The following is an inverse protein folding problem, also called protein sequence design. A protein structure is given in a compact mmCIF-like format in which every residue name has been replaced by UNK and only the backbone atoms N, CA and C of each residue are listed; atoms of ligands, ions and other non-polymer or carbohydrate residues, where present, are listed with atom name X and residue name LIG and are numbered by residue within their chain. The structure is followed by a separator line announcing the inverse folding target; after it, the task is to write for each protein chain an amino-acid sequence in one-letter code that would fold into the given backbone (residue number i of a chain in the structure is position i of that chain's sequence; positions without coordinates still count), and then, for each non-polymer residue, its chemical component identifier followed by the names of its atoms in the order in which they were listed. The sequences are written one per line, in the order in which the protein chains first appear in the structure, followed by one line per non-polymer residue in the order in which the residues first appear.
data_IF_659903349276
#
_entry.id   IF_659903349276
#
_cell.length_a   1.000
_cell.length_b   1.000
_cell.length_c   1.000
_cell.angle_alpha   90.00
_cell.angle_beta   90.00
_cell.angle_gamma   90.00
#
_symmetry.space_group_name_H-M   'P 1'
#
loop_
_entity.id
_entity.type
_entity.pdbx_description
1 polymer ?
#
# COMPACT_ATOMS: atom_id res chain seq x y z
N UNK A 1 3.00 -26.40 -2.40
CA UNK A 1 2.97 -26.61 -0.43
C UNK A 1 3.34 -25.16 -0.27
N UNK A 2 2.40 -24.53 0.36
CA UNK A 2 2.74 -23.61 1.62
C UNK A 2 4.10 -23.31 2.24
N UNK A 3 4.96 -22.84 1.60
CA UNK A 3 6.27 -22.11 2.80
C UNK A 3 5.95 -21.09 3.71
N UNK A 4 6.73 -21.29 4.77
CA UNK A 4 6.54 -20.41 5.97
C UNK A 4 8.18 -19.72 6.45
N UNK A 5 8.51 -19.11 6.53
CA UNK A 5 9.68 -18.20 6.82
C UNK A 5 9.20 -17.32 8.34
N UNK A 6 10.12 -17.53 9.47
CA UNK A 6 10.69 -16.76 10.47
C UNK A 6 11.84 -16.12 10.73
N UNK A 7 11.87 -15.01 10.72
CA UNK A 7 13.40 -14.13 10.87
C UNK A 7 13.89 -14.11 12.09
N UNK A 8 12.82 -13.66 13.10
CA UNK A 8 13.25 -13.44 14.59
C UNK A 8 13.68 -11.56 14.67
N UNK A 9 15.06 -11.71 14.76
CA UNK A 9 15.22 -10.23 15.17
C UNK A 9 17.00 -10.26 13.91
N UNK A 10 16.76 -8.76 13.93
CA UNK A 10 17.92 -8.60 13.01
C UNK A 10 17.37 -7.77 11.83
N UNK A 11 18.40 -7.45 10.90
CA UNK A 11 18.06 -6.88 9.71
C UNK A 11 18.31 -8.15 8.74
N UNK A 12 17.36 -8.35 7.88
CA UNK A 12 17.24 -10.20 7.12
C UNK A 12 16.75 -9.93 5.58
N UNK A 13 17.74 -10.37 4.78
CA UNK A 13 17.01 -10.69 3.43
C UNK A 13 16.28 -11.73 2.95
N UNK A 14 15.37 -11.93 2.89
CA UNK A 14 14.62 -13.14 2.20
C UNK A 14 13.68 -12.79 0.98
N UNK A 15 14.28 -13.95 0.49
CA UNK A 15 14.10 -13.86 -1.17
C UNK A 15 12.57 -15.21 -1.43
N UNK A 16 11.29 -15.04 -1.36
CA UNK A 16 10.35 -16.25 -1.70
C UNK A 16 10.49 -16.81 -3.17
N UNK A 17 10.56 -17.85 -2.86
CA UNK A 17 10.01 -18.66 -4.85
C UNK A 17 9.32 -18.51 -5.40
N UNK A 18 8.67 -18.75 -6.69
CA UNK A 18 7.38 -19.42 -7.28
C UNK A 18 6.24 -19.57 -6.45
N UNK A 19 6.03 -20.38 -5.25
CA UNK A 19 5.23 -20.90 -4.44
C UNK A 19 4.75 -19.87 -3.35
N UNK A 20 3.80 -20.40 -3.07
CA UNK A 20 3.10 -19.46 -2.06
C UNK A 20 3.50 -19.56 -0.72
N UNK A 21 4.08 -18.25 -0.11
CA UNK A 21 5.15 -18.12 0.87
C UNK A 21 4.47 -17.28 2.02
N UNK A 22 4.65 -17.74 2.96
CA UNK A 22 4.27 -16.76 3.85
C UNK A 22 5.53 -16.32 5.01
N UNK A 23 5.55 -14.71 5.38
CA UNK A 23 6.95 -14.50 5.61
C UNK A 23 6.56 -13.89 7.09
N UNK A 24 7.25 -14.22 7.80
CA UNK A 24 7.10 -13.18 9.30
C UNK A 24 8.50 -12.66 9.68
N UNK A 25 9.01 -11.35 9.59
CA UNK A 25 10.56 -10.75 9.44
C UNK A 25 10.99 -10.40 10.63
N UNK A 26 10.08 -9.88 11.77
CA UNK A 26 10.61 -10.06 12.76
C UNK A 26 10.89 -8.42 13.49
N UNK A 27 12.05 -8.42 14.01
CA UNK A 27 12.16 -7.30 14.26
C UNK A 27 13.63 -6.69 13.61
N UNK A 28 13.72 -5.58 13.38
CA UNK A 28 14.80 -4.77 12.35
C UNK A 28 13.99 -4.83 11.15
N UNK A 29 14.84 -3.73 10.52
CA UNK A 29 14.60 -3.37 9.41
C UNK A 29 15.04 -4.50 8.07
N UNK A 30 13.84 -5.04 7.74
CA UNK A 30 14.25 -6.19 6.81
C UNK A 30 13.91 -6.15 5.29
N UNK A 31 14.37 -6.96 4.37
CA UNK A 31 14.22 -7.11 2.98
C UNK A 31 13.62 -7.88 2.19
N UNK A 32 12.29 -7.89 2.27
CA UNK A 32 11.65 -9.59 1.37
C UNK A 32 11.30 -8.99 -0.06
N UNK A 33 11.37 -10.19 -0.79
CA UNK A 33 10.83 -10.09 -2.14
C UNK A 33 10.20 -11.63 -2.56
N UNK A 34 9.48 -11.21 -3.64
CA UNK A 34 8.81 -12.42 -3.86
C UNK A 34 9.09 -13.11 -5.65
N UNK A 35 9.36 -14.35 -6.09
CA UNK A 35 10.06 -14.23 -7.57
C UNK A 35 8.55 -14.61 -8.18
N UNK A 36 7.60 -14.11 -7.90
CA UNK A 36 6.02 -14.38 -8.45
C UNK A 36 5.18 -15.69 -8.18
N UNK A 37 5.37 -15.91 -6.64
CA UNK A 37 4.12 -16.95 -5.84
C UNK A 37 3.49 -15.69 -5.16
N UNK A 38 2.15 -16.07 -4.67
CA UNK A 38 1.53 -15.61 -3.94
C UNK A 38 2.21 -14.79 -2.00
N UNK A 39 2.32 -14.07 -2.12
CA UNK A 39 3.23 -14.07 -1.34
C UNK A 39 2.14 -13.10 0.41
N UNK A 40 2.11 -13.73 1.59
CA UNK A 40 1.79 -13.17 2.43
C UNK A 40 2.97 -12.75 3.47
N UNK A 41 3.31 -11.22 3.99
CA UNK A 41 4.32 -10.65 4.33
C UNK A 41 4.13 -9.58 5.78
N UNK A 42 4.51 -10.05 6.80
CA UNK A 42 4.28 -9.43 7.84
C UNK A 42 6.23 -8.70 8.14
N UNK A 43 5.97 -7.52 7.70
CA UNK A 43 7.42 -6.97 8.07
C UNK A 43 7.69 -6.39 10.06
N UNK A 44 6.66 -6.22 10.07
CA UNK A 44 6.75 -6.48 11.92
C UNK A 44 7.82 -5.18 12.80
N UNK A 45 8.35 -5.06 13.02
CA UNK A 45 9.17 -3.81 13.94
C UNK A 45 10.32 -3.75 12.89
N UNK A 46 10.58 -2.27 12.44
CA UNK A 46 11.52 -1.88 11.94
C UNK A 46 11.16 -1.05 10.66
N UNK A 47 11.76 -0.44 9.78
CA UNK A 47 11.85 -0.15 8.78
C UNK A 47 11.83 -0.73 7.47
N UNK A 48 10.64 -1.68 7.24
CA UNK A 48 10.85 -2.83 6.28
C UNK A 48 11.00 -2.20 4.79
N UNK A 49 11.52 -3.34 3.75
CA UNK A 49 11.17 -2.95 2.20
C UNK A 49 10.60 -4.31 1.70
N UNK A 50 9.66 -4.26 1.41
CA UNK A 50 8.54 -5.24 0.68
C UNK A 50 8.09 -5.41 -0.60
N UNK A 51 8.58 -6.21 -1.54
CA UNK A 51 8.03 -6.19 -3.14
C UNK A 51 7.55 -7.74 -3.24
N UNK A 52 6.57 -7.74 -3.53
CA UNK A 52 5.39 -8.89 -4.26
C UNK A 52 5.68 -9.33 -5.58
N UNK A 53 4.87 -10.22 -5.73
CA UNK A 53 5.48 -11.50 -7.01
C UNK A 53 4.48 -10.95 -7.84
N UNK A 54 3.68 -10.19 -8.15
CA UNK A 54 2.70 -10.21 -9.30
C UNK A 54 1.32 -10.96 -9.41
N UNK A 55 1.07 -11.21 -8.35
CA UNK A 55 -0.12 -11.86 -7.82
C UNK A 55 -1.07 -11.50 -6.80
N UNK A 56 -1.79 -11.60 -6.53
CA UNK A 56 -2.27 -11.34 -5.37
C UNK A 56 -1.69 -11.56 -4.25
N UNK A 57 -1.17 -10.72 -3.29
CA UNK A 57 -0.59 -10.85 -2.21
C UNK A 57 -1.02 -9.95 -1.16
N UNK A 58 -1.04 -10.14 0.27
CA UNK A 58 -1.00 -9.71 1.47
C UNK A 58 0.32 -9.38 2.36
N UNK A 59 0.23 -8.00 2.22
CA UNK A 59 1.73 -7.16 2.88
C UNK A 59 1.19 -6.55 3.82
N UNK A 60 2.02 -6.47 5.09
CA UNK A 60 1.74 -5.67 6.57
C UNK A 60 3.18 -5.75 6.54
N UNK A 61 3.12 -3.69 6.20
CA UNK A 61 4.32 -3.47 6.48
C UNK A 61 4.67 -3.75 8.50
N UNK A 62 3.52 -2.88 9.32
CA UNK A 62 3.47 -3.11 11.10
C UNK A 62 3.90 -1.14 11.73
N UNK A 63 5.70 -2.19 12.42
CA UNK A 63 5.80 -0.71 12.67
C UNK A 63 7.00 0.09 12.14
N UNK A 64 7.36 1.27 11.97
CA UNK A 64 8.53 1.47 11.37
C UNK A 64 7.99 2.72 10.29
N UNK A 65 8.84 2.93 9.39
CA UNK A 65 8.86 3.34 7.97
C UNK A 65 9.23 3.06 6.92
N UNK A 66 7.75 1.89 6.73
CA UNK A 66 7.71 0.90 5.54
C UNK A 66 8.08 1.22 4.32
N UNK A 67 8.48 0.77 2.80
CA UNK A 67 8.65 0.82 1.37
C UNK A 67 7.91 -0.51 1.62
N UNK A 68 6.65 -0.79 0.88
CA UNK A 68 5.98 -1.63 0.21
C UNK A 68 5.63 -1.68 -1.55
N UNK A 69 6.04 -2.21 -2.40
CA UNK A 69 5.55 -2.54 -3.38
C UNK A 69 5.31 -3.69 -3.81
N UNK A 70 4.02 -3.73 -3.84
CA UNK A 70 3.36 -5.30 -4.02
C UNK A 70 3.13 -5.80 -5.30
N UNK A 71 3.77 -4.83 -6.05
CA UNK A 71 3.87 -4.94 -8.11
C UNK A 71 2.12 -5.51 -8.26
N UNK A 72 2.28 -6.32 -9.70
CA UNK A 72 0.45 -6.27 -10.40
C UNK A 72 -0.30 -7.52 -9.20
N UNK A 73 -1.23 -7.66 -9.63
CA UNK A 73 -2.57 -8.39 -9.13
C UNK A 73 -3.44 -8.06 -8.31
N UNK A 74 -4.39 -8.39 -7.86
CA UNK A 74 -5.36 -7.86 -6.46
C UNK A 74 -5.28 -7.98 -5.26
N UNK A 75 -4.55 -6.53 -4.85
CA UNK A 75 -3.64 -6.88 -3.43
C UNK A 75 -4.05 -6.45 -2.38
N UNK A 76 -3.49 -6.91 -0.99
CA UNK A 76 -4.20 -6.14 0.31
C UNK A 76 -3.38 -5.56 0.92
N UNK A 77 -2.94 -4.33 1.01
CA UNK A 77 -1.44 -3.69 1.61
C UNK A 77 -2.57 -2.77 2.62
N UNK A 78 -1.38 -2.79 4.00
CA UNK A 78 -1.33 -2.40 5.37
C UNK A 78 0.55 -1.47 5.27
N UNK A 79 -0.05 -0.29 5.48
CA UNK A 79 1.34 0.48 6.18
C UNK A 79 1.74 0.17 7.69
N UNK A 80 1.20 0.87 8.26
CA UNK A 80 0.64 0.55 9.78
C UNK A 80 1.48 1.59 10.75
N UNK A 81 1.75 1.50 11.37
CA UNK A 81 2.32 2.78 12.07
C UNK A 81 3.75 3.37 11.53
N UNK A 82 3.64 4.80 11.12
CA UNK A 82 4.96 5.41 10.78
C UNK A 82 4.48 5.85 9.27
N UNK A 83 5.90 6.70 8.75
CA UNK A 83 5.01 7.08 7.24
C UNK A 83 5.92 6.09 6.29
N UNK A 84 4.70 5.66 5.95
CA UNK A 84 4.91 4.74 5.00
C UNK A 84 4.87 5.13 3.28
N UNK A 85 5.34 4.22 2.90
CA UNK A 85 5.52 4.38 1.01
C UNK A 85 5.35 3.45 0.68
N UNK A 86 3.77 3.37 -0.06
CA UNK A 86 2.69 2.23 -0.66
C UNK A 86 2.76 2.20 -1.94
N UNK A 87 2.94 0.99 -3.24
CA UNK A 87 2.41 0.72 -4.60
C UNK A 87 2.23 -0.16 -4.49
N UNK A 88 0.90 -0.50 -5.31
CA UNK A 88 0.67 -1.58 -6.05
C UNK A 88 -0.10 -1.69 -7.20
N UNK A 89 1.08 -0.91 -8.02
CA UNK A 89 0.81 -1.12 -9.63
C UNK A 89 -0.37 -1.26 -10.50
N UNK A 90 -0.89 -2.12 -10.39
CA UNK A 90 -2.58 -2.91 -11.46
C UNK A 90 -3.09 -3.93 -10.50
N UNK A 91 -4.51 -4.29 -10.60
CA UNK A 91 -5.16 -4.80 -10.03
C UNK A 91 -6.34 -4.00 -9.70
N UNK A 92 -7.21 -4.84 -8.97
CA UNK A 92 -8.09 -4.41 -7.58
C UNK A 92 -7.91 -4.52 -6.25
N UNK A 93 -7.09 -3.16 -6.23
CA UNK A 93 -6.32 -3.33 -4.85
C UNK A 93 -6.79 -2.77 -3.58
N UNK A 94 -6.33 -3.72 -2.30
CA UNK A 94 -7.07 -2.92 -1.10
C UNK A 94 -5.61 -2.11 -0.20
N UNK A 95 -5.67 -1.09 -0.24
CA UNK A 95 -4.59 -0.22 0.29
C UNK A 95 -5.23 0.50 1.82
N UNK A 96 -4.54 0.53 2.83
CA UNK A 96 -4.57 1.28 4.44
C UNK A 96 -3.07 1.70 4.66
N UNK A 97 -2.89 2.63 5.07
CA UNK A 97 -1.73 3.47 5.00
C UNK A 97 -1.75 3.34 6.35
N UNK A 98 -2.20 3.50 7.71
CA UNK A 98 -2.48 3.44 8.90
C UNK A 98 -2.16 4.61 9.29
N UNK A 99 -1.11 4.68 10.33
CA UNK A 99 -0.88 6.02 10.83
C UNK A 99 0.03 6.79 10.85
N UNK A 100 0.35 8.08 10.67
CA UNK A 100 1.36 8.14 9.71
C UNK A 100 1.48 9.34 8.83
N UNK A 101 2.51 10.26 8.10
CA UNK A 101 1.77 10.60 7.02
C UNK A 101 2.43 9.79 5.52
N UNK A 102 1.73 9.71 5.26
CA UNK A 102 1.88 8.07 4.21
C UNK A 102 2.14 8.62 2.76
N UNK A 103 2.50 8.25 2.02
CA UNK A 103 2.60 8.30 0.56
C UNK A 103 2.77 6.90 -0.14
N UNK A 104 0.41 7.05 -0.72
CA UNK A 104 0.29 5.70 -1.45
C UNK A 104 -0.32 6.32 -3.02
N UNK A 105 0.24 4.98 -3.76
CA UNK A 105 0.24 4.90 -4.91
C UNK A 105 -0.36 3.98 -5.49
N UNK A 106 -1.87 3.80 -5.96
CA UNK A 106 -2.65 2.43 -6.16
C UNK A 106 -2.91 1.81 -7.15
N UNK A 107 -2.48 3.06 -8.45
CA UNK A 107 -1.78 2.67 -10.30
C UNK A 107 -3.21 2.13 -10.53
N UNK A 108 -3.08 1.07 -11.61
CA UNK A 108 -4.71 1.29 -12.16
C UNK A 108 -5.61 -0.30 -12.04
N UNK A 109 -6.57 0.21 -11.71
CA UNK A 109 -7.53 -0.69 -11.34
C UNK A 109 -8.31 -0.26 -10.88
N UNK A 110 -9.52 -0.34 -10.38
CA UNK A 110 -10.89 -0.14 -9.16
C UNK A 110 -10.62 -0.38 -7.51
N UNK A 111 -9.67 0.57 -7.00
CA UNK A 111 -9.37 0.65 -6.22
C UNK A 111 -9.91 1.14 -5.10
N UNK A 112 -9.68 0.35 -3.60
CA UNK A 112 -9.96 0.94 -2.73
C UNK A 112 -8.84 1.61 -1.45
N UNK A 113 -8.81 2.53 -1.57
CA UNK A 113 -7.80 3.21 -0.78
C UNK A 113 -8.09 4.07 0.68
N UNK A 114 -7.46 3.89 2.00
CA UNK A 114 -7.92 4.51 3.08
C UNK A 114 -6.18 5.05 3.67
N UNK A 115 -6.21 6.40 3.70
CA UNK A 115 -4.87 7.06 3.79
C UNK A 115 -4.70 6.67 5.39
N UNK A 116 -5.29 6.97 6.91
CA UNK A 116 -5.60 6.64 8.17
C UNK A 116 -5.48 7.92 8.80
N UNK A 117 -4.77 7.61 9.64
CA UNK A 117 -4.55 9.18 10.40
C UNK A 117 -3.00 9.45 10.31
N UNK A 118 -2.94 11.06 9.77
CA UNK A 118 -2.13 12.06 9.63
C UNK A 118 -2.40 12.53 8.11
N UNK A 119 -0.94 13.41 7.61
CA UNK A 119 -1.31 14.09 6.87
C UNK A 119 -1.02 13.42 5.36
N UNK A 120 -1.54 12.66 4.32
CA UNK A 120 -1.53 11.66 3.70
C UNK A 120 -1.11 12.64 2.05
N UNK A 121 -0.31 11.94 1.28
CA UNK A 121 -0.34 11.67 -0.14
C UNK A 121 -0.77 10.70 -1.15
N UNK A 122 -2.27 10.89 -1.61
CA UNK A 122 -2.71 9.62 -1.99
C UNK A 122 -2.66 9.90 -3.65
N UNK A 123 -2.01 8.94 -4.26
CA UNK A 123 -2.04 9.25 -5.69
C UNK A 123 -2.92 7.60 -6.19
N UNK A 124 -4.00 8.17 -6.66
CA UNK A 124 -4.48 7.07 -7.87
C UNK A 124 -4.45 7.38 -8.99
N UNK A 125 -4.67 5.75 -9.63
CA UNK A 125 -4.36 5.76 -11.12
C UNK A 125 -6.04 5.81 -11.41
N UNK A 126 -5.76 5.12 -12.68
CA UNK A 126 -7.09 4.79 -13.78
C UNK A 126 -8.18 3.59 -13.51
N UNK A 127 -9.19 3.85 -13.72
CA UNK A 127 -10.17 3.08 -13.04
C UNK A 127 -11.05 3.67 -11.85
N UNK A 128 -12.42 3.46 -11.88
CA UNK A 128 -13.43 3.61 -10.79
C UNK A 128 -12.77 3.30 -9.39
N UNK A 129 -12.37 4.09 -9.06
CA UNK A 129 -11.71 4.34 -7.20
C UNK A 129 -12.49 5.05 -5.88
N UNK A 130 -12.06 4.13 -4.99
CA UNK A 130 -12.74 4.53 -4.06
C UNK A 130 -11.86 4.87 -2.67
N UNK A 131 -12.25 6.30 -2.43
CA UNK A 131 -10.57 6.79 -1.80
C UNK A 131 -11.39 7.34 -0.18
N UNK A 132 -10.48 7.37 0.81
CA UNK A 132 -10.62 8.40 2.63
C UNK A 132 -9.36 8.95 2.88
N UNK A 133 -9.20 10.13 2.98
CA UNK A 133 -8.40 10.55 2.56
C UNK A 133 -8.14 9.91 4.73
N UNK A 134 -8.57 10.36 5.63
CA UNK A 134 -8.79 9.91 6.75
C UNK A 134 -8.91 10.84 7.93
N UNK A 135 -8.13 11.16 8.64
CA UNK A 135 -7.80 11.79 9.70
C UNK A 135 -6.76 12.69 9.69
N UNK A 136 -6.62 14.15 9.24
CA UNK A 136 -5.27 14.76 8.56
C UNK A 136 -6.01 16.14 7.40
N UNK A 137 -4.76 16.86 7.42
CA UNK A 137 -5.19 17.45 6.01
C UNK A 137 -4.49 16.73 4.86
N UNK A 138 -5.33 16.08 4.02
CA UNK A 138 -4.63 15.17 3.19
C UNK A 138 -4.51 15.69 1.57
N UNK A 139 -3.64 15.19 0.54
CA UNK A 139 -3.78 15.60 -0.53
C UNK A 139 -3.91 14.15 -1.57
N UNK A 140 -5.06 14.80 -1.89
CA UNK A 140 -5.67 13.40 -3.12
C UNK A 140 -5.87 14.18 -4.61
N UNK A 141 -4.92 12.91 -4.94
CA UNK A 141 -4.85 13.01 -6.66
C UNK A 141 -6.37 12.16 -7.44
N UNK A 142 -7.35 12.30 -7.97
CA UNK A 142 -7.91 11.15 -7.86
C UNK A 142 -7.70 10.65 -9.33
N UNK A 143 -6.76 10.75 -10.25
CA UNK A 143 -6.57 10.16 -11.78
C UNK A 143 -7.48 10.52 -12.89
N UNK A 144 -7.40 9.09 -13.39
CA UNK A 144 -8.81 9.39 -14.53
C UNK A 144 -9.62 8.78 -14.07
N UNK A 145 -10.89 8.37 -14.93
CA UNK A 145 -12.29 8.14 -14.60
C UNK A 145 -13.27 8.32 -13.66
N UNK A 146 -14.08 7.79 -13.30
CA UNK A 146 -15.21 8.48 -11.93
C UNK A 146 -14.70 7.53 -10.60
N UNK A 147 -13.92 8.84 -10.15
CA UNK A 147 -13.68 8.15 -8.71
C UNK A 147 -14.76 8.48 -7.45
N UNK A 148 -14.98 8.08 -6.64
CA UNK A 148 -15.49 8.44 -5.07
C UNK A 148 -14.55 8.67 -3.86
N UNK A 149 -14.80 10.02 -3.54
CA UNK A 149 -14.44 10.34 -2.43
C UNK A 149 -15.22 10.36 -1.23
N UNK A 150 -14.72 9.60 -0.12
CA UNK A 150 -15.49 9.30 1.31
C UNK A 150 -14.87 10.57 2.24
N UNK A 151 -15.87 11.23 2.88
CA UNK A 151 -15.55 12.04 4.03
C UNK A 151 -16.00 11.79 5.31
N UNK A 152 -15.41 11.46 6.43
CA UNK A 152 -16.18 11.30 7.55
C UNK A 152 -15.92 12.53 8.43
N UNK A 153 -16.51 12.83 9.44
CA UNK A 153 -16.24 13.82 11.18
C UNK A 153 -15.42 14.16 11.22
N UNK A 154 -14.05 14.83 11.40
CA UNK A 154 -12.74 14.80 11.89
C UNK A 154 -11.65 14.78 11.12
N UNK A 155 -11.98 14.38 9.92
CA UNK A 155 -10.87 13.90 9.02
C UNK A 155 -10.07 15.19 8.41
N UNK A 156 -10.47 16.02 8.33
CA UNK A 156 -9.82 17.80 8.42
C UNK A 156 -9.76 18.76 7.02
N UNK A 157 -8.83 18.92 6.81
CA UNK A 157 -8.84 20.25 5.75
C UNK A 157 -8.26 19.40 4.53
N UNK A 158 -9.10 18.93 3.72
CA UNK A 158 -8.26 17.52 2.55
C UNK A 158 -8.25 18.63 1.34
N UNK A 159 -7.19 18.37 0.40
CA UNK A 159 -7.56 19.16 -1.49
C UNK A 159 -7.10 17.56 -2.14
N UNK A 160 -8.30 18.05 -2.69
CA UNK A 160 -8.71 16.80 -4.10
C UNK A 160 -8.09 17.54 -5.28
N UNK A 161 -7.42 16.87 -6.23
CA UNK A 161 -6.93 17.11 -7.86
C UNK A 161 -7.29 15.94 -8.55
N UNK A 162 -8.71 16.33 -8.88
CA UNK A 162 -9.46 15.55 -9.85
C UNK A 162 -9.06 15.93 -11.38
N UNK A 163 -8.99 14.96 -12.65
CA UNK A 163 -9.41 15.26 -13.88
C UNK A 163 -10.02 13.79 -15.08
N UNK A 164 -11.41 13.30 -14.41
CA UNK A 164 -11.65 12.40 -14.77
C UNK A 164 -11.28 12.04 -16.42
N UNK A 165 -11.63 13.11 -17.37
CA UNK A 165 -11.39 13.36 -18.26
C UNK A 165 -10.28 13.06 -18.87
N UNK A 166 -9.01 13.42 -18.38
CA UNK A 166 -7.47 13.25 -18.89
C UNK A 166 -7.70 14.78 -19.83
N UNK A 167 -8.23 15.55 -20.01
CA UNK A 167 -8.57 16.61 -20.38
C UNK A 167 -7.20 18.01 -20.15
N UNK A 168 -6.38 18.41 -20.18
CA UNK A 168 -5.93 19.48 -19.89
C UNK A 168 -7.11 20.53 -20.48
N UNK A 169 -7.37 21.51 -19.24
CA UNK A 169 -8.15 22.40 -19.53
C UNK A 169 -7.90 23.11 -21.22
N UNK A 170 -8.86 23.28 -21.85
CA UNK A 170 -9.00 24.19 -23.31
C UNK A 170 -8.91 25.75 -23.31
#
# INVERSE_FOLDING_TARGET
MPVTVNALSGNDVITAGTGATTIYAGTGDDTISSAGGPLTAYGEDGDDKITGGGNADYIYGGAGNDTIDASYGDNYVSGGAGNDTLTTSSGKDTIDGGSGADIIDSGAGNDTVTGGDGNDTIRLGAGNNTVTGGHGDDTIYGGIDNDTYIFNIGDGHDTIYDNPDGKSGS
#
